data_IF_449272155365
#
_entry.id   IF_449272155365
#
_cell.length_a   1.000
_cell.length_b   1.000
_cell.length_c   1.000
_cell.angle_alpha   90.00
_cell.angle_beta   90.00
_cell.angle_gamma   90.00
#
_symmetry.space_group_name_H-M   'P 1'
#
loop_
_entity.id
_entity.type
_entity.pdbx_description
1 polymer ?
#
# COMPACT_ATOMS: atom_id res chain seq x y z
N UNK A 1 15.38 -11.33 -45.56
CA UNK A 1 15.71 -10.25 -44.36
C UNK A 1 14.79 -10.00 -43.31
N UNK A 2 14.25 -10.54 -42.39
CA UNK A 2 13.19 -10.38 -41.70
C UNK A 2 13.47 -9.04 -40.71
N UNK A 3 12.54 -8.14 -40.70
CA UNK A 3 12.22 -6.68 -39.57
C UNK A 3 10.86 -7.72 -38.27
N UNK A 4 11.51 -8.22 -37.42
CA UNK A 4 10.79 -8.41 -36.16
C UNK A 4 10.44 -6.71 -35.48
N UNK A 5 8.66 -6.28 -35.72
CA UNK A 5 7.80 -5.51 -35.41
C UNK A 5 7.94 -6.11 -33.43
N UNK A 6 8.53 -5.65 -32.53
CA UNK A 6 8.60 -5.47 -31.72
C UNK A 6 7.57 -4.85 -30.70
N UNK A 7 6.47 -4.99 -31.14
CA UNK A 7 5.07 -3.86 -30.06
C UNK A 7 5.24 -3.96 -29.03
N UNK A 8 5.43 -3.08 -28.05
CA UNK A 8 6.17 -2.87 -26.82
C UNK A 8 4.51 -2.24 -25.73
N UNK A 9 3.65 -3.51 -25.64
CA UNK A 9 2.62 -3.30 -24.94
C UNK A 9 2.29 -2.58 -24.03
N UNK A 10 3.05 -1.16 -23.44
CA UNK A 10 2.73 0.03 -22.60
C UNK A 10 0.99 0.17 -22.55
N UNK A 11 0.51 0.16 -21.16
CA UNK A 11 -0.72 0.50 -20.41
C UNK A 11 -1.56 -0.49 -20.50
N UNK A 12 -1.31 -1.35 -19.00
CA UNK A 12 -2.54 -1.95 -18.77
C UNK A 12 -3.50 -0.82 -17.95
N UNK A 13 -4.76 -0.82 -18.10
CA UNK A 13 -5.49 -0.64 -17.79
C UNK A 13 -6.25 -0.21 -16.00
N UNK A 14 -5.48 -1.04 -15.27
CA UNK A 14 -5.75 -0.68 -14.11
C UNK A 14 -4.71 0.44 -13.53
N UNK A 15 -5.10 1.39 -12.76
CA UNK A 15 -4.36 2.44 -12.48
C UNK A 15 -3.37 1.55 -11.07
N UNK A 16 -2.40 1.31 -11.32
CA UNK A 16 -0.90 1.30 -10.33
C UNK A 16 -1.40 1.88 -9.34
N UNK A 17 -1.52 1.69 -8.02
CA UNK A 17 -1.26 2.27 -6.68
C UNK A 17 0.31 2.61 -6.38
N UNK A 18 1.00 1.99 -6.88
CA UNK A 18 2.77 2.71 -6.88
C UNK A 18 2.37 4.22 -7.36
N UNK A 19 1.57 4.70 -7.79
CA UNK A 19 1.64 5.98 -7.94
C UNK A 19 0.69 7.04 -7.05
N UNK A 20 -0.08 6.26 -5.99
CA UNK A 20 -0.97 6.99 -5.12
C UNK A 20 -0.12 8.35 -4.56
N UNK A 21 -0.96 8.61 -3.75
CA UNK A 21 -0.52 10.26 -3.16
C UNK A 21 0.65 10.25 -1.92
N UNK A 22 0.62 9.12 -1.06
CA UNK A 22 1.75 9.04 -0.14
C UNK A 22 2.98 9.09 -1.04
N UNK A 23 3.53 8.51 -1.68
CA UNK A 23 4.79 8.37 -2.70
C UNK A 23 5.03 10.18 -2.95
N UNK A 24 4.55 10.46 -3.34
CA UNK A 24 4.54 11.71 -4.01
C UNK A 24 5.25 13.14 -2.93
N UNK A 25 5.26 12.56 -1.54
CA UNK A 25 5.70 13.35 -0.31
C UNK A 25 7.05 12.99 0.09
N UNK A 26 7.25 11.81 -0.67
CA UNK A 26 8.55 11.36 -0.21
C UNK A 26 9.73 11.72 -0.96
N UNK A 27 9.41 11.78 -2.59
CA UNK A 27 10.30 12.02 -3.48
C UNK A 27 10.61 13.51 -3.54
N UNK A 28 10.35 14.97 -2.78
CA UNK A 28 11.00 15.91 -2.88
C UNK A 28 10.77 17.11 -3.35
N UNK A 29 9.57 17.68 -2.54
CA UNK A 29 8.89 18.86 -3.06
C UNK A 29 8.40 19.16 -1.85
N UNK A 30 9.62 20.09 -0.96
CA UNK A 30 9.25 20.75 -0.01
C UNK A 30 8.88 21.94 -0.20
N UNK A 31 8.04 22.21 -0.89
CA UNK A 31 7.46 23.69 -1.24
C UNK A 31 6.41 23.91 -2.42
N UNK A 32 5.37 23.42 -1.61
CA UNK A 32 3.74 23.48 -2.55
C UNK A 32 3.43 25.00 -3.21
N UNK A 33 4.14 25.89 -2.83
CA UNK A 33 3.72 27.51 -3.72
C UNK A 33 4.68 27.22 -4.94
N UNK A 34 5.55 26.78 -5.31
CA UNK A 34 6.46 26.80 -6.56
C UNK A 34 5.56 25.77 -7.73
N UNK A 35 5.25 24.91 -7.15
CA UNK A 35 4.41 23.64 -7.56
C UNK A 35 3.08 24.35 -7.92
N UNK A 36 2.42 24.93 -7.06
CA UNK A 36 1.30 25.85 -7.66
C UNK A 36 1.43 26.81 -8.67
N UNK A 37 2.97 27.81 -8.00
CA UNK A 37 2.94 28.64 -9.72
C UNK A 37 3.12 27.96 -10.69
N UNK A 38 3.94 26.94 -10.54
CA UNK A 38 4.59 26.63 -12.49
C UNK A 38 3.18 25.30 -12.62
N UNK A 39 1.81 25.20 -12.16
CA UNK A 39 0.98 24.57 -12.45
C UNK A 39 -0.26 25.91 -12.99
N UNK A 40 0.28 27.04 -12.52
CA UNK A 40 -1.10 28.28 -13.10
C UNK A 40 0.09 28.82 -14.21
N UNK A 41 1.41 28.59 -14.42
CA UNK A 41 1.62 29.28 -15.38
C UNK A 41 2.11 27.94 -16.90
N UNK A 42 1.71 26.65 -16.44
CA UNK A 42 1.14 25.76 -17.93
C UNK A 42 0.16 25.44 -18.10
N UNK A 43 -0.23 25.47 -18.99
CA UNK A 43 -1.90 24.82 -18.64
C UNK A 43 -1.29 23.19 -18.65
N UNK A 44 -1.48 22.26 -18.14
CA UNK A 44 -1.36 21.10 -17.83
C UNK A 44 -1.93 20.12 -19.01
N UNK A 45 -1.39 19.53 -20.03
CA UNK A 45 -1.68 18.87 -20.84
C UNK A 45 -2.61 17.58 -20.03
N UNK A 46 -2.29 17.49 -19.08
CA UNK A 46 -3.20 16.32 -18.37
C UNK A 46 -3.19 16.37 -16.86
N UNK A 47 -4.37 16.71 -15.96
CA UNK A 47 -4.92 16.82 -14.47
C UNK A 47 -4.70 15.34 -14.37
N UNK A 48 -4.13 14.93 -14.68
CA UNK A 48 -4.18 13.17 -14.19
C UNK A 48 -5.92 12.47 -14.36
N UNK A 49 -6.42 13.10 -14.54
CA UNK A 49 -7.95 12.13 -14.83
C UNK A 49 -8.44 12.53 -16.26
N UNK A 50 -8.06 13.25 -17.18
CA UNK A 50 -8.64 14.04 -17.95
C UNK A 50 -7.68 14.59 -19.12
N UNK A 51 -7.47 14.20 -20.29
CA UNK A 51 -6.50 15.09 -21.40
C UNK A 51 -7.42 16.27 -21.91
N UNK A 52 -6.65 17.39 -21.47
CA UNK A 52 -7.90 18.82 -22.06
C UNK A 52 -6.83 19.43 -23.77
N UNK A 53 -8.00 19.03 -24.44
CA UNK A 53 -7.46 18.71 -25.79
C UNK A 53 -6.84 19.89 -26.41
N UNK A 54 -6.74 21.30 -25.99
CA UNK A 54 -5.77 22.31 -26.79
C UNK A 54 -4.78 22.79 -25.96
N UNK A 55 -3.59 22.60 -26.36
CA UNK A 55 -2.99 23.99 -25.76
C UNK A 55 -1.34 24.39 -26.67
N UNK A 56 -1.15 25.33 -26.96
CA UNK A 56 -0.08 25.84 -27.50
C UNK A 56 1.06 25.13 -27.39
N UNK A 57 1.95 24.55 -28.59
CA UNK A 57 3.24 23.58 -27.97
C UNK A 57 4.38 25.00 -26.96
N UNK A 58 5.11 23.75 -25.80
CA UNK A 58 5.80 24.73 -25.19
C UNK A 58 6.89 24.95 -26.16
N UNK A 59 7.34 26.12 -25.85
CA UNK A 59 8.44 26.42 -26.80
C UNK A 59 10.18 25.75 -26.24
N UNK A 60 10.05 25.00 -26.83
CA UNK A 60 11.30 24.05 -26.48
C UNK A 60 12.48 24.89 -26.93
N UNK A 61 12.98 25.91 -26.18
CA UNK A 61 14.84 26.26 -26.45
C UNK A 61 15.59 24.68 -26.38
N UNK A 62 15.78 24.09 -27.37
CA UNK A 62 17.21 23.09 -27.84
C UNK A 62 17.83 24.01 -27.62
N UNK A 63 17.94 24.88 -26.66
CA UNK A 63 19.68 25.61 -26.84
C UNK A 63 20.65 24.15 -27.13
N UNK A 64 21.54 24.83 -27.49
CA UNK A 64 23.00 24.22 -28.28
C UNK A 64 24.02 23.88 -26.81
N UNK A 65 23.50 24.66 -25.70
CA UNK A 65 24.25 24.97 -24.80
C UNK A 65 23.77 23.70 -23.80
N UNK A 66 22.81 23.22 -23.73
CA UNK A 66 21.98 21.59 -23.06
C UNK A 66 22.54 20.69 -23.68
N UNK A 67 23.28 20.92 -25.51
CA UNK A 67 23.80 19.62 -25.99
C UNK A 67 24.96 19.68 -25.54
N UNK A 68 25.91 20.63 -25.46
CA UNK A 68 27.10 20.71 -24.80
C UNK A 68 27.63 20.08 -23.65
N UNK A 69 26.53 20.38 -22.68
CA UNK A 69 27.08 20.50 -21.58
C UNK A 69 26.71 18.72 -21.17
N UNK A 70 25.58 18.21 -21.70
CA UNK A 70 25.68 16.72 -21.48
C UNK A 70 27.22 16.20 -22.49
N UNK A 71 27.54 16.54 -23.47
CA UNK A 71 28.54 15.89 -24.08
C UNK A 71 29.98 16.26 -23.42
N UNK A 72 30.18 17.37 -22.44
CA UNK A 72 31.08 17.54 -21.70
C UNK A 72 31.39 16.31 -20.27
N UNK A 73 29.82 16.65 -19.87
CA UNK A 73 29.78 15.58 -18.53
C UNK A 73 30.20 14.24 -19.26
N UNK A 74 29.50 13.80 -20.37
CA UNK A 74 30.06 12.39 -20.86
C UNK A 74 31.62 12.45 -21.19
N UNK A 75 32.19 12.87 -21.72
CA UNK A 75 33.45 12.89 -21.67
C UNK A 75 34.57 12.74 -20.42
N UNK A 76 34.08 13.65 -19.18
CA UNK A 76 34.38 13.84 -18.02
C UNK A 76 34.33 12.32 -16.86
N UNK A 77 33.36 11.83 -17.88
CA UNK A 77 32.85 10.73 -16.99
C UNK A 77 33.90 9.68 -17.68
N UNK A 78 34.37 9.22 -18.81
CA UNK A 78 35.12 8.12 -19.23
C UNK A 78 36.82 9.22 -19.10
N UNK A 79 37.03 10.11 -18.50
CA UNK A 79 38.26 10.47 -17.82
C UNK A 79 38.80 10.11 -16.33
N UNK A 80 37.29 10.05 -15.41
CA UNK A 80 37.20 9.45 -14.02
C UNK A 80 37.39 8.03 -14.37
N UNK A 81 36.66 7.20 -15.15
CA UNK A 81 36.43 5.74 -15.51
C UNK A 81 37.84 5.15 -15.49
N UNK A 82 39.18 5.93 -15.68
CA UNK A 82 40.39 5.68 -15.65
C UNK A 82 40.92 4.80 -13.92
N UNK A 83 40.12 5.99 -13.11
CA UNK A 83 40.48 5.44 -11.50
C UNK A 83 39.40 4.98 -10.72
N UNK A 84 38.60 4.46 -11.54
CA UNK A 84 37.80 3.54 -10.92
C UNK A 84 37.78 2.07 -10.84
N UNK A 85 38.78 1.38 -10.07
CA UNK A 85 38.89 -0.04 -10.00
C UNK A 85 37.44 -0.55 -9.61
N UNK A 86 37.00 -2.05 -10.65
CA UNK A 86 35.73 -2.15 -9.91
C UNK A 86 36.25 -2.54 -9.14
N UNK A 87 34.92 -2.81 -8.13
CA UNK A 87 34.90 -2.79 -6.39
C UNK A 87 34.52 -4.59 -6.22
N UNK A 88 35.76 -5.48 -5.40
CA UNK A 88 35.50 -6.48 -5.20
C UNK A 88 34.05 -7.01 -4.41
N UNK A 89 33.13 -7.27 -4.71
CA UNK A 89 32.07 -7.48 -4.07
C UNK A 89 32.25 -8.88 -3.19
N UNK A 90 33.18 -9.67 -2.83
CA UNK A 90 33.91 -10.43 -2.71
C UNK A 90 33.73 -9.87 -0.80
N UNK A 91 34.78 -8.94 -1.29
CA UNK A 91 35.43 -8.65 0.12
C UNK A 91 34.22 -7.31 0.94
N UNK A 92 33.23 -7.23 0.09
CA UNK A 92 31.96 -6.49 0.95
C UNK A 92 30.67 -7.53 1.78
N UNK A 93 30.65 -8.48 0.92
CA UNK A 93 30.12 -9.73 1.23
C UNK A 93 30.47 -9.96 2.53
N UNK A 94 32.24 -10.84 2.53
CA UNK A 94 32.59 -11.46 3.86
C UNK A 94 32.31 -10.35 5.31
N UNK A 95 31.94 -8.97 5.04
CA UNK A 95 32.44 -7.98 6.29
C UNK A 95 30.36 -7.82 6.86
N UNK A 96 29.81 -8.19 5.92
CA UNK A 96 28.43 -8.68 6.67
C UNK A 96 28.30 -10.27 6.66
N UNK A 97 28.63 -10.23 8.04
CA UNK A 97 28.38 -11.39 8.72
C UNK A 97 27.24 -11.89 8.61
N UNK A 98 26.16 -11.69 7.77
CA UNK A 98 24.61 -12.33 7.89
C UNK A 98 23.91 -11.97 6.25
N UNK A 99 25.25 -11.41 5.49
CA UNK A 99 24.42 -11.99 3.92
C UNK A 99 25.05 -13.28 3.66
N UNK A 100 23.87 -14.04 3.08
CA UNK A 100 23.89 -15.52 2.24
C UNK A 100 23.81 -14.64 0.77
N UNK A 101 24.76 -15.14 -0.25
CA UNK A 101 24.55 -14.72 -1.18
C UNK A 101 23.64 -16.34 -2.11
N UNK A 102 22.99 -15.61 -2.66
CA UNK A 102 21.55 -16.70 -2.89
C UNK A 102 22.25 -17.15 -4.56
N UNK A 103 23.39 -18.31 -4.16
CA UNK A 103 23.88 -19.15 -5.17
C UNK A 103 22.84 -20.17 -5.78
N UNK A 104 22.26 -20.35 -4.64
CA UNK A 104 21.21 -21.24 -4.98
C UNK A 104 19.66 -20.94 -4.46
N UNK A 105 19.04 -21.41 -5.58
CA UNK A 105 17.64 -20.94 -5.76
C UNK A 105 16.50 -21.45 -5.09
N UNK A 106 15.99 -20.47 -3.97
CA UNK A 106 14.99 -20.37 -3.25
C UNK A 106 13.70 -21.75 -3.16
N UNK A 107 13.82 -22.19 -2.08
CA UNK A 107 12.86 -23.30 -1.75
C UNK A 107 11.27 -22.80 -2.71
N UNK A 108 11.00 -21.87 -3.20
CA UNK A 108 9.84 -20.99 -3.40
C UNK A 108 10.28 -20.93 -5.50
N UNK A 109 10.98 -21.02 -5.51
CA UNK A 109 11.65 -20.99 -6.33
C UNK A 109 11.77 -22.55 -7.38
N UNK A 110 11.91 -23.43 -6.23
CA UNK A 110 12.19 -24.48 -6.57
C UNK A 110 10.55 -25.59 -6.99
N UNK A 111 9.83 -24.59 -6.26
CA UNK A 111 8.62 -25.06 -6.16
C UNK A 111 7.19 -24.56 -7.48
N UNK A 112 8.15 -23.44 -8.23
CA UNK A 112 7.65 -23.29 -9.40
C UNK A 112 8.65 -24.33 -10.54
N UNK A 113 9.26 -24.93 -10.38
CA UNK A 113 10.01 -25.53 -11.61
C UNK A 113 9.39 -27.09 -11.64
N UNK A 114 8.82 -27.18 -10.66
CA UNK A 114 8.20 -28.90 -10.23
C UNK A 114 6.84 -28.98 -11.11
N UNK A 115 6.02 -28.09 -11.05
CA UNK A 115 4.56 -28.16 -11.76
C UNK A 115 5.00 -28.28 -13.11
N UNK A 116 5.65 -28.09 -13.71
CA UNK A 116 5.99 -28.74 -15.55
C UNK A 116 6.44 -29.95 -15.96
N UNK A 117 6.66 -31.05 -14.48
CA UNK A 117 6.91 -32.68 -14.86
C UNK A 117 5.76 -33.11 -14.27
N UNK A 118 4.40 -33.28 -15.12
CA UNK A 118 3.56 -34.58 -14.44
C UNK A 118 4.30 -35.94 -14.43
N UNK A 119 4.14 -36.28 -12.86
CA UNK A 119 4.23 -37.78 -12.89
C UNK A 119 2.67 -37.67 -11.84
N UNK A 120 2.35 -38.56 -11.66
CA UNK A 120 0.74 -38.73 -10.76
C UNK A 120 1.18 -39.48 -9.72
N UNK A 121 1.02 -38.29 -8.61
CA UNK A 121 1.05 -39.20 -7.33
C UNK A 121 -0.18 -38.41 -6.26
N UNK A 122 -0.82 -38.99 -6.44
CA UNK A 122 -2.16 -38.70 -5.82
C UNK A 122 -1.79 -39.05 -4.34
N UNK A 123 -0.93 -38.16 -3.64
CA UNK A 123 -0.84 -38.42 -2.32
C UNK A 123 -1.70 -37.32 -1.44
N UNK A 124 -2.65 -38.10 -1.05
CA UNK A 124 -3.56 -36.95 -0.38
C UNK A 124 -2.85 -36.31 0.75
N UNK A 125 -3.02 -34.72 1.25
CA UNK A 125 -3.00 -34.27 1.81
C UNK A 125 -3.78 -34.35 2.93
N UNK A 126 -3.83 -34.92 4.05
CA UNK A 126 -4.62 -35.13 5.36
C UNK A 126 -4.00 -34.24 5.88
N UNK A 127 -5.37 -33.05 6.13
CA UNK A 127 -5.45 -32.13 6.83
C UNK A 127 -5.39 -32.56 8.09
N UNK A 128 -4.66 -32.33 9.34
CA UNK A 128 -5.64 -32.20 10.64
C UNK A 128 -6.63 -31.28 10.57
N UNK A 129 -7.79 -32.52 11.31
CA UNK A 129 -9.03 -31.90 11.20
C UNK A 129 -8.57 -30.89 12.90
N UNK A 130 -8.12 -29.97 12.99
CA UNK A 130 -8.17 -28.78 13.76
C UNK A 130 -9.86 -28.61 14.04
N UNK A 131 -10.12 -29.22 15.08
CA UNK A 131 -11.98 -28.02 15.20
C UNK A 131 -11.49 -26.77 15.30
N UNK A 132 -12.14 -26.04 14.24
CA UNK A 132 -12.40 -24.62 14.68
C UNK A 132 -12.33 -24.23 16.30
N UNK A 133 -11.41 -24.12 16.72
CA UNK A 133 -12.14 -23.96 18.50
C UNK A 133 -12.26 -22.74 18.25
N UNK A 134 -13.12 -22.89 19.58
CA UNK A 134 -14.25 -21.49 19.80
C UNK A 134 -13.20 -20.76 20.99
N UNK A 135 -11.98 -20.12 20.25
CA UNK A 135 -11.10 -20.09 21.74
C UNK A 135 -11.54 -18.21 21.61
N UNK A 136 -11.74 -18.05 22.77
CA UNK A 136 -12.65 -17.15 22.90
C UNK A 136 -11.78 -15.62 23.50
N UNK A 137 -10.33 -16.46 22.94
CA UNK A 137 -8.65 -15.22 22.52
C UNK A 137 -9.45 -14.70 21.44
N UNK A 138 -9.65 -13.11 21.94
CA UNK A 138 -9.88 -11.64 20.62
C UNK A 138 -8.38 -12.10 19.64
N UNK A 139 -9.33 -11.68 18.53
CA UNK A 139 -7.99 -12.04 17.40
C UNK A 139 -7.45 -10.59 17.37
N UNK A 140 -5.96 -10.59 17.01
CA UNK A 140 -4.98 -9.58 16.76
C UNK A 140 -6.19 -8.32 16.26
N UNK A 141 -6.91 -8.45 15.46
CA UNK A 141 -7.41 -7.42 14.58
C UNK A 141 -8.71 -6.94 15.92
N UNK A 142 -9.43 -7.71 16.60
CA UNK A 142 -10.15 -7.49 17.71
C UNK A 142 -9.55 -6.38 18.94
N UNK A 143 -8.55 -6.97 19.13
CA UNK A 143 -7.64 -6.22 19.97
C UNK A 143 -7.41 -5.08 19.63
N UNK A 144 -7.07 -4.73 18.72
CA UNK A 144 -6.55 -3.73 17.94
C UNK A 144 -7.85 -2.66 17.97
N UNK A 145 -8.88 -3.23 17.41
CA UNK A 145 -10.68 -2.61 17.45
C UNK A 145 -10.70 -2.17 18.64
N UNK A 146 -10.72 -2.77 19.81
CA UNK A 146 -11.29 -2.26 20.68
C UNK A 146 -10.05 -0.98 21.69
N UNK A 147 -8.94 -1.31 20.96
CA UNK A 147 -8.39 -0.11 21.63
C UNK A 147 -8.37 1.07 20.93
N UNK A 148 -8.52 1.33 19.32
CA UNK A 148 -8.90 2.18 18.92
C UNK A 148 -10.36 2.71 19.17
N UNK A 149 -11.42 1.91 19.56
CA UNK A 149 -12.47 2.34 20.71
C UNK A 149 -12.38 2.94 22.02
N UNK A 150 -11.32 2.50 22.88
CA UNK A 150 -11.23 3.40 24.31
C UNK A 150 -10.22 4.26 24.16
N UNK A 151 -9.33 4.64 23.12
CA UNK A 151 -8.89 5.97 22.69
C UNK A 151 -9.79 7.17 22.34
N UNK A 152 -10.59 6.51 21.14
CA UNK A 152 -11.76 7.66 20.92
C UNK A 152 -12.68 7.95 22.13
N UNK A 153 -12.49 6.63 23.19
CA UNK A 153 -13.95 7.03 24.08
C UNK A 153 -13.01 8.14 24.85
N UNK A 154 -11.68 7.80 24.66
CA UNK A 154 -10.53 9.15 26.09
C UNK A 154 -10.73 10.32 25.48
N UNK A 155 -10.65 10.30 24.06
CA UNK A 155 -10.54 11.69 23.23
C UNK A 155 -12.29 12.03 23.71
N UNK A 156 -12.92 11.73 23.68
CA UNK A 156 -14.80 12.19 23.67
C UNK A 156 -14.46 12.66 24.49
N UNK A 157 -13.67 12.09 26.13
CA UNK A 157 -14.46 12.53 27.61
C UNK A 157 -12.89 13.56 27.62
N UNK A 158 -12.29 13.87 27.18
CA UNK A 158 -11.04 15.29 26.70
C UNK A 158 -11.76 16.74 26.35
N UNK A 159 -12.38 16.28 25.47
CA UNK A 159 -13.00 17.19 24.38
C UNK A 159 -14.83 17.36 25.49
N UNK A 160 -15.01 16.71 25.81
CA UNK A 160 -15.84 17.13 26.50
C UNK A 160 -15.85 17.82 27.70
N UNK A 161 -14.69 17.29 28.65
CA UNK A 161 -14.28 18.46 29.84
C UNK A 161 -13.91 20.09 29.48
N UNK A 162 -13.20 19.55 28.11
CA UNK A 162 -12.55 21.06 27.84
C UNK A 162 -13.95 22.09 27.46
N UNK A 163 -15.18 21.44 26.90
CA UNK A 163 -15.90 22.42 26.40
C UNK A 163 -16.98 22.61 28.09
N UNK A 164 -16.47 21.68 29.17
CA UNK A 164 -17.80 22.24 30.69
C UNK A 164 -16.70 22.69 31.56
N UNK A 165 -15.52 23.24 31.20
CA UNK A 165 -14.76 24.41 31.57
C UNK A 165 -15.15 25.75 31.80
N UNK A 166 -15.56 26.35 32.82
CA UNK A 166 -16.69 27.50 33.45
C UNK A 166 -15.89 28.52 32.72
N UNK A 167 -16.56 29.70 31.97
CA UNK A 167 -15.64 30.36 30.80
C UNK A 167 -15.46 31.74 31.74
N UNK A 168 -15.80 32.13 33.39
CA UNK A 168 -15.65 33.06 33.63
C UNK A 168 -14.50 33.35 34.59
N UNK A 169 -13.56 32.68 34.17
CA UNK A 169 -12.09 32.74 34.20
C UNK A 169 -11.14 33.21 32.94
N UNK A 170 -11.54 33.16 31.96
CA UNK A 170 -11.20 32.87 30.88
C UNK A 170 -11.23 34.53 30.18
N UNK A 171 -10.67 35.30 30.33
CA UNK A 171 -10.68 36.93 30.40
C UNK A 171 -10.46 37.36 28.81
N UNK A 172 -9.39 36.62 27.60
CA UNK A 172 -8.50 36.73 26.80
C UNK A 172 -9.56 36.05 25.46
N UNK A 173 -9.79 37.15 24.60
CA UNK A 173 -10.43 36.86 23.27
C UNK A 173 -9.91 35.24 22.72
N UNK A 174 -8.52 34.98 22.90
CA UNK A 174 -7.84 33.86 22.21
C UNK A 174 -8.30 32.45 22.97
N UNK A 175 -8.83 32.60 24.51
CA UNK A 175 -9.30 32.05 25.15
C UNK A 175 -10.94 31.31 24.33
N UNK A 176 -11.63 32.51 23.80
CA UNK A 176 -12.97 32.48 23.40
C UNK A 176 -12.80 31.81 22.02
N UNK A 177 -11.97 32.13 21.49
CA UNK A 177 -12.16 31.55 20.25
C UNK A 177 -11.69 30.36 20.29
N UNK A 178 -10.57 29.71 21.18
CA UNK A 178 -10.16 28.12 21.39
C UNK A 178 -11.77 27.56 21.64
N UNK A 179 -12.44 28.42 22.33
CA UNK A 179 -13.55 27.28 23.01
C UNK A 179 -14.57 27.08 21.90
N UNK A 180 -14.53 28.05 21.36
CA UNK A 180 -15.60 27.79 19.75
C UNK A 180 -14.99 27.31 18.86
N UNK A 181 -13.85 26.78 18.59
CA UNK A 181 -12.81 25.63 17.30
C UNK A 181 -13.53 24.46 18.28
N UNK A 182 -13.23 24.43 19.49
CA UNK A 182 -13.54 23.01 19.95
C UNK A 182 -14.98 22.83 20.20
N UNK A 183 -15.85 23.73 20.23
CA UNK A 183 -17.45 23.41 20.96
C UNK A 183 -18.10 23.24 19.18
N UNK A 184 -17.49 23.99 18.13
CA UNK A 184 -18.20 24.30 16.93
C UNK A 184 -17.55 22.60 15.48
N UNK A 185 -16.20 22.96 15.89
CA UNK A 185 -15.28 22.03 14.74
C UNK A 185 -15.04 20.65 15.63
N UNK A 186 -14.00 20.72 16.30
CA UNK A 186 -13.68 19.56 16.95
C UNK A 186 -14.23 18.73 17.48
N UNK A 187 -15.69 18.87 18.36
CA UNK A 187 -16.55 17.92 19.40
C UNK A 187 -17.15 17.42 17.82
N UNK A 188 -17.94 17.98 16.97
CA UNK A 188 -18.66 17.24 15.58
C UNK A 188 -17.94 15.98 15.25
N UNK A 189 -16.65 16.49 14.96
CA UNK A 189 -15.76 15.39 13.92
C UNK A 189 -15.73 14.14 14.96
N UNK A 190 -15.17 14.44 15.79
CA UNK A 190 -14.77 13.09 17.06
C UNK A 190 -15.82 12.32 17.39
N UNK A 191 -17.45 13.18 17.35
CA UNK A 191 -18.50 11.95 17.28
C UNK A 191 -18.63 11.35 15.99
N UNK A 192 -18.27 12.57 15.32
CA UNK A 192 -18.69 11.72 13.63
C UNK A 192 -17.59 10.54 13.46
N UNK A 193 -16.50 10.64 13.83
CA UNK A 193 -15.09 9.85 13.96
C UNK A 193 -15.89 8.30 14.76
N UNK A 194 -16.50 8.87 16.14
CA UNK A 194 -16.95 7.21 16.90
C UNK A 194 -18.03 7.07 15.89
N UNK A 195 -19.35 7.56 15.96
CA UNK A 195 -19.78 6.98 15.31
C UNK A 195 -19.66 6.02 13.54
N UNK A 196 -18.57 6.46 12.60
CA UNK A 196 -17.89 5.60 11.62
C UNK A 196 -16.96 4.54 12.29
N UNK A 197 -16.39 4.23 13.18
CA UNK A 197 -15.78 3.06 13.83
C UNK A 197 -17.04 2.30 14.04
N UNK A 198 -18.35 2.51 15.12
CA UNK A 198 -18.98 1.49 15.20
C UNK A 198 -19.90 1.02 13.76
N UNK A 199 -20.03 2.01 13.09
CA UNK A 199 -20.18 1.59 11.95
C UNK A 199 -19.33 0.20 11.67
N UNK A 200 -18.32 0.73 11.18
CA UNK A 200 -17.22 -0.50 10.75
C UNK A 200 -17.49 -1.66 11.42
N UNK A 201 -17.50 -1.51 12.84
CA UNK A 201 -17.18 -2.37 13.87
C UNK A 201 -18.53 -3.51 13.48
N UNK A 202 -19.63 -3.14 13.51
CA UNK A 202 -20.99 -3.87 12.92
C UNK A 202 -20.45 -4.57 11.30
N UNK A 203 -20.33 -3.78 9.79
CA UNK A 203 -20.13 -4.10 9.35
C UNK A 203 -19.49 -5.73 8.92
N UNK A 204 -17.46 -4.70 9.80
CA UNK A 204 -16.60 -5.98 9.49
C UNK A 204 -17.21 -7.77 10.27
N UNK A 205 -18.07 -7.63 11.58
CA UNK A 205 -18.48 -8.65 12.28
C UNK A 205 -19.64 -9.16 11.12
N UNK A 206 -20.23 -8.25 10.45
CA UNK A 206 -21.25 -9.29 9.74
C UNK A 206 -20.65 -9.94 8.44
N UNK A 207 -19.89 -9.10 7.67
CA UNK A 207 -18.76 -9.73 6.64
C UNK A 207 -18.21 -11.49 7.52
N UNK A 208 -17.22 -10.56 8.73
CA UNK A 208 -16.88 -12.04 9.21
C UNK A 208 -17.77 -13.20 9.75
N UNK A 209 -19.10 -12.99 9.77
CA UNK A 209 -20.35 -14.21 9.87
C UNK A 209 -20.41 -14.47 8.74
N UNK A 210 -20.02 -13.84 7.21
CA UNK A 210 -20.62 -14.71 6.52
C UNK A 210 -19.41 -15.25 5.85
N UNK A 211 -18.21 -14.28 5.91
CA UNK A 211 -17.11 -15.92 5.32
C UNK A 211 -17.10 -17.20 6.05
N UNK A 212 -17.21 -17.04 7.55
CA UNK A 212 -17.36 -18.02 8.56
C UNK A 212 -18.47 -19.23 7.80
N UNK A 213 -19.41 -18.84 7.65
CA UNK A 213 -20.56 -19.54 6.83
C UNK A 213 -20.33 -19.74 5.45
N UNK A 214 -19.58 -19.41 4.46
CA UNK A 214 -18.93 -19.78 3.35
C UNK A 214 -18.42 -20.85 3.45
N UNK A 215 -16.99 -20.53 4.44
CA UNK A 215 -15.87 -21.72 4.56
C UNK A 215 -16.50 -22.90 4.84
N UNK A 216 -17.79 -22.73 5.86
CA UNK A 216 -18.17 -23.74 6.36
C UNK A 216 -19.19 -25.07 5.69
N UNK A 217 -19.63 -24.03 4.50
CA UNK A 217 -20.77 -24.55 3.71
C UNK A 217 -19.46 -25.47 2.56
N UNK A 218 -17.94 -24.75 2.14
CA UNK A 218 -17.06 -25.11 1.45
C UNK A 218 -16.00 -26.82 2.40
N UNK A 219 -16.09 -26.65 3.43
CA UNK A 219 -15.69 -27.78 4.08
C UNK A 219 -16.84 -29.11 4.16
N UNK A 220 -18.14 -28.40 4.12
CA UNK A 220 -18.72 -29.98 3.39
C UNK A 220 -19.23 -30.23 2.63
N UNK A 221 -19.06 -29.37 1.45
CA UNK A 221 -18.64 -29.38 -0.02
C UNK A 221 -17.87 -30.54 -0.49
N UNK A 222 -16.58 -29.89 0.38
CA UNK A 222 -15.05 -31.27 0.10
C UNK A 222 -15.55 -32.43 1.31
N UNK A 223 -15.78 -32.68 1.99
CA UNK A 223 -16.26 -33.90 2.80
C UNK A 223 -17.39 -34.89 1.46
N UNK A 224 -18.30 -34.08 0.86
CA UNK A 224 -19.33 -34.55 0.43
C UNK A 224 -18.34 -34.97 -0.77
N UNK A 225 -17.62 -34.96 -1.56
CA UNK A 225 -16.73 -34.96 -2.85
C UNK A 225 -16.22 -35.83 -2.36
N UNK A 226 -15.15 -36.10 -1.30
CA UNK A 226 -14.15 -37.37 -0.61
C UNK A 226 -15.33 -37.89 -0.63
N UNK A 227 -16.40 -38.49 -0.30
CA UNK A 227 -16.98 -39.52 0.23
C UNK A 227 -18.05 -40.19 -1.51
N UNK A 228 -17.99 -39.11 -2.34
CA UNK A 228 -18.16 -39.77 -3.71
C UNK A 228 -17.46 -40.45 -4.05
N UNK A 229 -16.00 -39.91 -4.36
CA UNK A 229 -14.35 -40.31 -4.57
C UNK A 229 -14.58 -41.83 -4.07
N UNK A 230 -14.69 -41.49 -2.97
CA UNK A 230 -14.05 -43.02 -2.69
C UNK A 230 -15.13 -44.31 -2.97
N UNK A 231 -16.45 -43.27 -2.84
CA UNK A 231 -17.60 -45.35 -3.34
C UNK A 231 -17.47 -45.32 -4.60
N UNK A 232 -16.67 -44.22 -5.25
CA UNK A 232 -16.70 -44.76 -7.30
C UNK A 232 -15.33 -45.55 -7.15
N UNK A 233 -14.00 -45.45 -6.31
CA UNK A 233 -12.94 -46.11 -6.32
C UNK A 233 -13.09 -47.96 -5.52
N UNK A 234 -14.52 -47.94 -4.96
CA UNK A 234 -14.75 -49.37 -4.27
C UNK A 234 -16.15 -50.08 -5.85
N UNK A 235 -16.64 -49.32 -6.47
CA UNK A 235 -16.69 -50.10 -8.37
C UNK A 235 -16.44 -50.38 -8.76
#
# INVERSE_FOLDING_TARGET
MGQSIQTIHMLSPKPDSFYHTGQKMALGYRNPFYLKQAQKKQQSLYDGKVLLEKHDPPIVHDSEETLQLAQESRDKMKQMNKEIKPTNYTKINHLSRGFVPQTALSREELYFSNNSKTANVSKSFSIPNEDLSDDTTPSVARKFLNEVKSTIATLQCVVKQRMTIETHNWSSSAHQELHKIIRDEIFPIVNQVDARVQNFKIQFLKETAKFVGDFKSLANEADASLAKHKALELE
#
